data_IF_265463647406
#
_entry.id   IF_265463647406
#
_cell.length_a   1.000
_cell.length_b   1.000
_cell.length_c   1.000
_cell.angle_alpha   90.00
_cell.angle_beta   90.00
_cell.angle_gamma   90.00
#
_symmetry.space_group_name_H-M   'P 1'
#
loop_
_entity.id
_entity.type
_entity.pdbx_description
1 polymer ?
#
# COMPACT_ATOMS: atom_id res chain seq x y z
N UNK A 1 -1.87 -10.77 4.20
CA UNK A 1 -1.44 -10.88 2.54
C UNK A 1 -2.14 -9.98 1.63
N UNK A 2 -1.39 -9.59 1.01
CA UNK A 2 -1.75 -8.33 -0.43
C UNK A 2 -2.54 -9.18 -1.61
N UNK A 3 -3.34 -8.35 -1.94
CA UNK A 3 -3.69 -8.66 -2.91
C UNK A 3 -4.47 -7.20 -4.25
N UNK A 4 -4.44 -7.49 -5.57
CA UNK A 4 -4.76 -6.40 -6.32
C UNK A 4 -6.54 -6.25 -5.97
N UNK A 5 -7.10 -4.91 -5.65
CA UNK A 5 -8.04 -4.51 -5.80
C UNK A 5 -8.38 -3.84 -6.78
N UNK A 6 -9.32 -4.64 -7.65
CA UNK A 6 -9.36 -3.88 -9.66
C UNK A 6 -7.97 -3.25 -9.57
N UNK A 7 -7.83 -2.29 -10.97
CA UNK A 7 -6.61 -1.70 -11.26
C UNK A 7 -6.11 -0.74 -10.83
N UNK A 8 -6.40 -0.24 -9.63
CA UNK A 8 -5.64 1.05 -8.84
C UNK A 8 -5.88 1.41 -7.83
N UNK A 9 -5.89 0.10 -7.50
CA UNK A 9 -5.59 -0.57 -5.58
C UNK A 9 -4.90 -1.88 -5.43
N UNK A 10 -3.94 -1.85 -4.43
CA UNK A 10 -4.06 -2.95 -3.71
C UNK A 10 -3.93 -2.84 -2.25
N UNK A 11 -4.29 -4.13 -1.89
CA UNK A 11 -4.79 -4.30 -0.21
C UNK A 11 -3.86 -5.33 -0.06
N UNK A 12 -3.76 -4.71 1.56
CA UNK A 12 -3.26 -5.64 2.68
C UNK A 12 -4.12 -5.95 3.75
N UNK A 13 -4.53 -7.44 3.91
CA UNK A 13 -5.54 -8.41 4.77
C UNK A 13 -4.52 -8.99 6.00
N UNK A 14 -5.14 -8.58 6.53
CA UNK A 14 -4.84 -9.83 8.41
C UNK A 14 -6.24 -9.94 8.85
N UNK A 15 -6.01 -11.03 9.43
CA UNK A 15 -7.48 -11.59 10.29
C UNK A 15 -7.30 -11.20 11.70
N UNK A 16 -6.30 -11.07 12.35
CA UNK A 16 -6.48 -9.53 13.60
C UNK A 16 -6.66 -7.99 13.57
N UNK A 17 -7.80 -7.68 13.80
CA UNK A 17 -7.98 -5.99 14.32
C UNK A 17 -6.58 -5.37 14.53
N UNK A 18 -6.55 -4.71 13.74
CA UNK A 18 -4.93 -3.38 13.25
C UNK A 18 -5.37 -2.26 14.65
N UNK A 19 -4.13 -2.83 15.66
CA UNK A 19 -4.47 -1.33 16.67
C UNK A 19 -4.57 0.38 16.07
N UNK A 20 -6.06 0.67 16.51
CA UNK A 20 -6.53 2.09 15.42
C UNK A 20 -4.95 3.20 16.15
N UNK A 21 -4.02 2.84 17.23
CA UNK A 21 -3.15 3.77 17.24
C UNK A 21 -1.97 3.20 16.01
N UNK A 22 -1.65 2.48 15.75
CA UNK A 22 -0.77 1.88 14.97
C UNK A 22 -1.52 2.11 13.29
N UNK A 23 -2.71 2.31 13.44
CA UNK A 23 -3.17 2.74 11.66
C UNK A 23 -2.90 4.28 11.71
N UNK A 24 -3.41 4.91 13.07
CA UNK A 24 -3.30 6.27 12.64
C UNK A 24 -1.22 6.60 12.85
N UNK A 25 -0.73 6.10 13.11
CA UNK A 25 0.93 5.75 13.01
C UNK A 25 0.93 5.65 11.66
N UNK A 26 0.30 4.68 10.56
CA UNK A 26 0.95 4.44 9.66
C UNK A 26 0.25 5.64 8.58
N UNK A 27 -0.92 5.96 8.84
CA UNK A 27 -1.39 7.16 7.92
C UNK A 27 -0.92 8.44 8.21
N UNK A 28 0.01 8.89 9.39
CA UNK A 28 0.73 9.46 9.79
C UNK A 28 1.68 9.67 8.84
N UNK A 29 2.61 8.21 8.37
CA UNK A 29 3.68 8.12 8.56
C UNK A 29 3.68 7.62 6.99
N UNK A 30 2.27 7.72 5.99
CA UNK A 30 1.80 7.31 4.63
C UNK A 30 2.20 9.12 4.12
N UNK A 31 1.13 9.95 5.01
CA UNK A 31 1.19 11.09 4.38
C UNK A 31 2.14 12.38 4.43
N UNK A 32 3.40 12.07 5.47
CA UNK A 32 4.79 12.51 5.43
C UNK A 32 5.53 11.87 4.37
N UNK A 33 5.87 10.74 4.33
CA UNK A 33 6.92 10.19 3.49
C UNK A 33 6.77 10.45 1.78
N UNK A 34 8.09 10.12 0.90
CA UNK A 34 7.53 10.75 -0.66
C UNK A 34 7.44 9.07 -1.07
N UNK A 35 6.47 8.54 -1.56
CA UNK A 35 6.30 7.96 -2.04
C UNK A 35 6.14 7.49 -4.04
N UNK A 36 6.79 6.85 -4.96
CA UNK A 36 6.81 6.53 -5.48
C UNK A 36 5.71 6.47 -6.77
N UNK A 37 4.68 5.55 -6.39
CA UNK A 37 3.30 4.85 -7.24
C UNK A 37 2.16 5.20 -5.90
N UNK A 38 2.12 5.23 -5.08
CA UNK A 38 1.28 5.65 -4.02
C UNK A 38 0.82 6.96 -3.35
N UNK A 39 -0.51 6.71 -3.82
CA UNK A 39 -1.48 8.17 -3.94
C UNK A 39 -2.36 8.22 -2.28
N UNK A 40 -2.69 7.40 -2.24
CA UNK A 40 -3.57 7.07 -0.95
C UNK A 40 -3.16 6.00 0.18
N UNK A 41 -3.85 6.26 1.63
CA UNK A 41 -3.79 5.19 1.76
C UNK A 41 -5.55 5.03 2.81
N UNK A 42 -6.21 3.91 2.36
CA UNK A 42 -7.25 3.79 3.02
C UNK A 42 -7.28 2.65 4.26
N UNK A 43 -8.02 2.75 5.59
CA UNK A 43 -7.62 2.01 6.50
C UNK A 43 -8.85 1.56 7.17
N UNK A 44 -9.11 0.20 7.35
CA UNK A 44 -10.54 -0.06 8.01
C UNK A 44 -9.72 -0.84 8.94
N UNK A 45 -10.33 -1.32 10.08
CA UNK A 45 -9.86 -2.51 11.05
C UNK A 45 -9.03 -3.57 11.05
N UNK A 46 -9.20 -4.08 9.65
CA UNK A 46 -8.14 -5.26 9.02
C UNK A 46 -7.74 -5.32 8.31
N UNK A 47 -7.81 -4.50 7.52
CA UNK A 47 -7.38 -3.87 5.80
C UNK A 47 -6.29 -2.28 5.93
N UNK A 48 -5.56 -2.59 5.17
CA UNK A 48 -4.49 -0.74 4.53
C UNK A 48 -4.81 -1.50 3.11
N UNK A 49 -5.57 -0.42 2.43
CA UNK A 49 -5.57 -0.41 0.89
C UNK A 49 -4.66 0.67 0.46
N UNK A 50 -3.62 0.46 -0.48
CA UNK A 50 -2.97 1.43 -0.85
C UNK A 50 -3.68 1.89 -2.58
N UNK A 51 -3.69 3.33 -2.91
CA UNK A 51 -4.24 3.69 -4.07
C UNK A 51 -2.60 3.95 -4.83
N UNK A 52 -2.94 3.54 -6.51
CA UNK A 52 -2.21 3.81 -7.09
C UNK A 52 -2.37 4.66 -8.57
N UNK A 53 -1.46 5.17 -9.40
CA UNK A 53 -1.81 5.55 -10.60
C UNK A 53 -0.91 4.07 -11.88
N UNK A 54 -1.92 3.28 -12.50
CA UNK A 54 -1.38 2.53 -13.21
C UNK A 54 -0.42 2.56 -14.39
N UNK A 55 -1.11 3.59 -15.09
CA UNK A 55 -0.61 4.39 -16.35
C UNK A 55 0.95 4.82 -15.86
N UNK A 56 1.18 5.39 -14.82
CA UNK A 56 2.73 5.81 -14.32
C UNK A 56 3.35 4.91 -14.00
N UNK A 57 2.89 3.53 -14.06
CA UNK A 57 3.82 2.73 -13.28
C UNK A 57 4.52 2.03 -14.41
N UNK A 58 3.24 1.65 -15.39
CA UNK A 58 3.12 0.73 -17.00
C UNK A 58 4.35 1.52 -17.80
N UNK A 59 4.01 3.15 -17.68
CA UNK A 59 5.12 3.93 -18.72
C UNK A 59 6.21 4.20 -18.07
N UNK A 60 6.32 3.52 -16.88
CA UNK A 60 8.07 3.97 -15.92
C UNK A 60 8.73 2.55 -16.34
N UNK A 61 8.17 1.50 -16.28
CA UNK A 61 8.53 0.27 -16.59
C UNK A 61 8.36 -0.81 -17.28
N UNK A 62 7.87 -0.09 -18.53
CA UNK A 62 7.55 -0.90 -19.59
C UNK A 62 6.56 -2.32 -19.38
N UNK A 63 5.65 -2.26 -18.50
CA UNK A 63 4.96 -3.32 -17.72
C UNK A 63 3.33 -3.31 -18.29
N UNK A 64 2.98 -4.42 -18.66
CA UNK A 64 1.51 -4.64 -18.41
C UNK A 64 0.24 -5.37 -16.95
N UNK A 65 1.31 -5.26 -15.90
CA UNK A 65 0.94 -5.61 -14.70
C UNK A 65 1.58 -5.02 -13.67
N UNK A 66 1.46 -3.83 -13.22
CA UNK A 66 1.98 -2.76 -12.86
C UNK A 66 1.30 -3.03 -10.96
N UNK A 67 0.73 -3.99 -10.49
CA UNK A 67 0.29 -4.23 -9.42
C UNK A 67 1.10 -5.23 -8.36
N UNK A 68 2.05 -5.60 -8.94
CA UNK A 68 3.03 -6.40 -8.69
C UNK A 68 4.30 -5.24 -8.20
N UNK A 69 4.85 -4.17 -8.77
CA UNK A 69 5.53 -3.39 -8.29
C UNK A 69 4.80 -2.55 -7.06
N UNK A 70 3.87 -2.05 -7.41
CA UNK A 70 2.92 -1.35 -6.57
C UNK A 70 2.81 -1.97 -4.89
N UNK A 71 2.66 -3.89 -4.96
CA UNK A 71 2.24 -4.60 -3.80
C UNK A 71 3.83 -4.28 -3.50
N UNK A 72 5.15 -4.61 -4.26
CA UNK A 72 6.76 -4.38 -3.56
C UNK A 72 6.78 -3.18 -2.50
N UNK A 73 6.24 -1.67 -3.17
CA UNK A 73 6.49 -0.46 -2.63
C UNK A 73 5.27 -0.52 -1.11
N UNK A 74 4.14 -0.71 -1.15
CA UNK A 74 3.28 -1.34 -0.31
C UNK A 74 4.08 -1.95 0.74
N UNK A 75 4.21 -3.12 0.35
CA UNK A 75 5.43 -4.40 1.23
C UNK A 75 6.49 -3.72 2.15
N UNK A 76 7.04 -3.06 1.42
CA UNK A 76 8.85 -2.43 1.86
C UNK A 76 8.12 -1.38 2.48
N UNK A 77 7.18 -0.02 2.25
CA UNK A 77 6.50 0.63 3.63
C UNK A 77 5.96 0.37 4.91
N UNK A 78 4.92 -0.99 4.38
CA UNK A 78 5.13 -1.91 5.84
C UNK A 78 5.78 -2.30 6.54
N UNK A 79 7.07 -2.66 5.98
CA UNK A 79 8.30 -3.29 6.78
C UNK A 79 8.87 -2.15 7.42
N UNK A 80 9.30 -1.19 6.57
CA UNK A 80 10.01 0.27 7.18
C UNK A 80 9.68 0.99 8.43
N UNK A 81 8.25 0.76 8.24
CA UNK A 81 7.40 1.18 9.62
C UNK A 81 7.07 0.00 10.61
N UNK A 82 7.77 -0.99 10.57
CA UNK A 82 7.54 -2.31 11.71
C UNK A 82 6.56 -2.97 11.99
N UNK A 83 5.57 -2.65 10.63
CA UNK A 83 4.65 -2.87 10.77
C UNK A 83 4.26 -4.70 10.47
N UNK A 84 4.94 -4.94 9.06
CA UNK A 84 5.47 -6.42 8.67
C UNK A 84 7.10 -6.54 8.82
N UNK A 85 7.31 -8.08 8.75
CA UNK A 85 8.35 -8.59 9.27
C UNK A 85 9.22 -8.79 8.23
#
# INVERSE_FOLDING_TARGET
>A
MFFANGDHAVTYQQNEVIDPLVLKRLTNAFNTDTHQYLTEIITTENTLTFMYEPVRVMESHDTIEPSGLVVEEAERFLVEKGFLK
#
